data_IF_538040033982
#
_entry.id   IF_538040033982
#
_cell.length_a   1.000
_cell.length_b   1.000
_cell.length_c   1.000
_cell.angle_alpha   90.00
_cell.angle_beta   90.00
_cell.angle_gamma   90.00
#
_symmetry.space_group_name_H-M   'P 1'
#
loop_
_entity.id
_entity.type
_entity.pdbx_description
1 polymer ?
#
# COMPACT_ATOMS: atom_id res chain seq x y z
N UNK A 1 -25.62 -24.70 -28.19
CA UNK A 1 -26.01 -25.26 -26.68
C UNK A 1 -26.81 -24.45 -26.00
N UNK A 2 -27.92 -24.57 -25.35
CA UNK A 2 -28.56 -23.54 -24.86
C UNK A 2 -28.26 -23.41 -23.32
N UNK A 3 -27.94 -22.48 -22.59
CA UNK A 3 -27.50 -22.69 -21.52
C UNK A 3 -28.49 -22.60 -20.42
N UNK A 4 -28.38 -23.37 -19.53
CA UNK A 4 -29.76 -24.42 -18.73
C UNK A 4 -30.89 -22.91 -18.30
N UNK A 5 -31.63 -22.96 -18.53
CA UNK A 5 -32.90 -21.70 -17.59
C UNK A 5 -32.78 -21.95 -16.22
N UNK A 6 -31.99 -23.23 -15.84
CA UNK A 6 -31.93 -23.09 -14.23
C UNK A 6 -30.14 -22.83 -13.81
N UNK A 7 -29.88 -21.55 -12.84
CA UNK A 7 -28.38 -21.97 -12.52
C UNK A 7 -28.18 -20.90 -11.19
N UNK A 8 -27.13 -21.30 -10.63
CA UNK A 8 -26.68 -20.22 -9.74
C UNK A 8 -25.73 -19.35 -9.97
N UNK A 9 -25.49 -18.05 -9.63
CA UNK A 9 -24.83 -16.79 -9.86
C UNK A 9 -24.81 -16.11 -8.45
N UNK A 10 -23.32 -15.62 -8.30
CA UNK A 10 -23.04 -15.13 -6.65
C UNK A 10 -23.26 -13.43 -7.61
N UNK A 11 -24.24 -12.89 -6.51
CA UNK A 11 -24.26 -11.51 -7.00
C UNK A 11 -23.53 -10.79 -6.25
N UNK A 12 -22.85 -9.50 -6.97
CA UNK A 12 -21.78 -8.58 -6.44
C UNK A 12 -22.79 -7.63 -5.49
N UNK A 13 -22.31 -7.58 -4.33
CA UNK A 13 -23.04 -6.50 -3.30
C UNK A 13 -22.03 -5.52 -3.69
N UNK A 14 -22.55 -4.27 -3.18
CA UNK A 14 -21.87 -3.09 -2.35
C UNK A 14 -22.40 -2.28 -1.43
N UNK A 15 -21.50 -2.12 -0.51
CA UNK A 15 -22.54 -1.54 0.72
C UNK A 15 -21.71 -0.56 1.47
N UNK A 16 -22.68 0.83 1.72
CA UNK A 16 -22.27 1.69 2.84
C UNK A 16 -22.27 1.63 4.12
N UNK A 17 -21.70 1.25 5.04
CA UNK A 17 -21.99 1.16 6.58
C UNK A 17 -21.26 2.06 7.13
N UNK A 18 -22.24 2.66 8.47
CA UNK A 18 -21.98 3.35 9.66
C UNK A 18 -21.06 2.44 10.51
N UNK A 19 -19.58 3.05 10.20
CA UNK A 19 -18.92 2.08 10.85
C UNK A 19 -19.26 1.66 12.54
N UNK A 20 -19.67 2.56 13.08
CA UNK A 20 -20.05 3.18 14.76
C UNK A 20 -20.92 2.08 15.25
N UNK A 21 -22.16 1.95 14.09
CA UNK A 21 -23.66 1.13 14.65
C UNK A 21 -23.54 -0.12 13.64
N UNK A 22 -22.80 -0.34 12.81
CA UNK A 22 -23.60 -0.97 11.58
C UNK A 22 -24.32 -1.36 10.79
N UNK A 23 -25.05 0.40 10.57
CA UNK A 23 -26.21 0.12 9.95
C UNK A 23 -25.54 0.30 8.29
N UNK A 24 -26.51 -0.50 7.66
CA UNK A 24 -26.33 -0.74 5.99
C UNK A 24 -26.56 1.37 5.70
N UNK A 25 -26.29 1.64 4.85
CA UNK A 25 -26.94 3.23 4.52
C UNK A 25 -27.55 2.98 3.33
N UNK A 26 -26.42 2.27 2.23
CA UNK A 26 -26.58 2.27 1.08
C UNK A 26 -26.31 0.84 0.60
N UNK A 27 -27.19 -0.32 -0.38
CA UNK A 27 -26.90 -1.74 -0.78
C UNK A 27 -27.10 -1.58 -2.43
N UNK A 28 -26.09 -1.74 -2.91
CA UNK A 28 -26.38 -2.18 -4.29
C UNK A 28 -26.03 -3.31 -4.95
N UNK A 29 -27.13 -4.68 -5.56
CA UNK A 29 -26.71 -5.59 -6.26
C UNK A 29 -26.43 -5.90 -7.81
N UNK A 30 -25.37 -5.83 -8.21
CA UNK A 30 -24.83 -5.86 -9.59
C UNK A 30 -25.43 -6.64 -10.60
N UNK A 31 -26.54 -7.45 -9.91
CA UNK A 31 -27.80 -8.62 -11.03
C UNK A 31 -29.04 -7.35 -11.13
N UNK A 32 -29.07 -6.56 -10.69
CA UNK A 32 -30.22 -5.51 -10.80
C UNK A 32 -29.69 -4.58 -11.86
N UNK A 33 -28.43 -4.22 -12.19
CA UNK A 33 -27.89 -3.26 -12.61
C UNK A 33 -26.92 -3.98 -14.19
N UNK A 34 -26.42 -5.10 -14.35
CA UNK A 34 -25.30 -5.75 -14.86
C UNK A 34 -26.14 -6.95 -15.61
N UNK A 35 -25.72 -7.05 -16.74
CA UNK A 35 -26.49 -8.64 -17.25
C UNK A 35 -25.06 -9.51 -17.16
N UNK A 36 -25.57 -10.70 -17.51
CA UNK A 36 -24.47 -11.75 -16.93
C UNK A 36 -23.72 -11.82 -18.27
N UNK A 37 -24.01 -10.88 -19.68
CA UNK A 37 -23.85 -11.24 -20.81
C UNK A 37 -22.09 -10.72 -20.86
N UNK A 38 -22.47 -9.66 -20.14
CA UNK A 38 -20.90 -8.76 -19.88
C UNK A 38 -19.88 -9.70 -19.42
N UNK A 39 -19.89 -10.45 -18.64
CA UNK A 39 -18.90 -11.67 -17.95
C UNK A 39 -18.57 -12.10 -19.67
N UNK A 40 -16.83 -12.19 -19.21
CA UNK A 40 -16.27 -13.09 -20.06
C UNK A 40 -16.22 -14.62 -19.49
N UNK A 41 -16.58 -14.93 -18.26
CA UNK A 41 -16.40 -15.81 -17.43
C UNK A 41 -17.94 -16.55 -17.40
N UNK A 42 -18.01 -17.96 -16.60
CA UNK A 42 -18.90 -18.93 -16.88
C UNK A 42 -19.58 -17.95 -15.19
N UNK A 43 -21.49 -18.39 -15.60
CA UNK A 43 -21.70 -17.19 -14.73
C UNK A 43 -22.04 -18.08 -13.52
N UNK A 44 -21.29 -18.71 -12.79
CA UNK A 44 -21.85 -18.56 -11.20
C UNK A 44 -20.66 -17.49 -10.60
N UNK A 45 -19.56 -17.04 -10.92
CA UNK A 45 -18.70 -15.51 -10.68
C UNK A 45 -18.76 -14.75 -11.97
N UNK A 46 -19.56 -13.95 -12.07
CA UNK A 46 -20.52 -13.42 -13.65
C UNK A 46 -19.64 -12.06 -13.16
N UNK A 47 -19.30 -11.31 -12.03
CA UNK A 47 -19.18 -10.11 -11.39
C UNK A 47 -18.44 -10.00 -10.72
N UNK A 48 -17.61 -10.61 -10.00
CA UNK A 48 -16.63 -10.60 -9.04
C UNK A 48 -15.81 -8.63 -8.80
N UNK A 49 -17.05 -8.60 -7.27
CA UNK A 49 -16.13 -6.89 -6.95
C UNK A 49 -15.03 -7.24 -6.58
N UNK A 50 -13.71 -5.99 -7.11
CA UNK A 50 -12.60 -6.38 -6.19
C UNK A 50 -11.56 -4.56 -5.52
N UNK A 51 -12.61 -3.81 -6.37
CA UNK A 51 -12.33 -2.89 -5.91
C UNK A 51 -13.40 -1.72 -5.63
N UNK A 52 -13.28 -1.17 -4.49
CA UNK A 52 -14.56 0.33 -4.84
C UNK A 52 -14.06 1.19 -4.16
N UNK A 53 -14.42 2.33 -4.55
CA UNK A 53 -13.74 4.24 -4.62
C UNK A 53 -14.83 5.24 -4.91
N UNK A 54 -14.18 5.80 -3.45
CA UNK A 54 -15.65 7.09 -3.51
C UNK A 54 -15.42 7.86 -5.26
N UNK A 55 -16.07 7.75 -6.09
CA UNK A 55 -15.65 8.83 -7.06
C UNK A 55 -16.24 10.38 -6.58
N UNK A 56 -17.42 10.76 -5.90
CA UNK A 56 -17.34 12.44 -5.34
C UNK A 56 -19.08 11.93 -4.80
N UNK A 57 -19.12 12.92 -4.07
CA UNK A 57 -20.38 13.51 -2.91
C UNK A 57 -21.65 12.03 -3.33
N UNK A 58 -22.31 11.63 -4.97
CA UNK A 58 -23.08 11.11 -4.99
C UNK A 58 -23.09 9.83 -6.03
N UNK A 59 -21.41 9.50 -6.55
CA UNK A 59 -21.16 8.59 -6.97
C UNK A 59 -20.13 7.36 -6.65
N UNK A 60 -20.08 6.31 -6.92
CA UNK A 60 -19.28 5.45 -6.23
C UNK A 60 -18.59 4.61 -7.47
N UNK A 61 -17.35 4.75 -7.66
CA UNK A 61 -16.56 3.41 -9.03
C UNK A 61 -16.75 1.78 -7.84
N UNK A 62 -17.16 0.80 -8.99
CA UNK A 62 -16.94 -0.50 -8.70
C UNK A 62 -16.92 -0.96 -9.85
N UNK A 63 -15.18 -1.70 -9.11
CA UNK A 63 -14.20 -2.51 -10.52
C UNK A 63 -14.94 -4.10 -10.50
N UNK A 64 -14.98 -4.80 -11.49
CA UNK A 64 -15.28 -6.01 -11.53
C UNK A 64 -14.42 -6.80 -11.93
N UNK A 65 -13.39 -7.69 -11.41
CA UNK A 65 -12.56 -8.33 -12.56
C UNK A 65 -12.91 -9.45 -13.61
N UNK A 66 -14.25 -9.73 -13.47
CA UNK A 66 -14.98 -10.59 -14.47
C UNK A 66 -15.52 -10.02 -16.17
N UNK A 67 -16.09 -9.15 -15.66
CA UNK A 67 -16.36 -8.22 -16.21
C UNK A 67 -15.03 -7.21 -17.36
N UNK A 68 -14.06 -7.67 -16.40
CA UNK A 68 -13.09 -6.22 -17.26
C UNK A 68 -13.57 -5.13 -17.57
N UNK A 69 -14.04 -4.43 -16.16
CA UNK A 69 -14.85 -3.25 -16.47
C UNK A 69 -14.94 -2.55 -15.04
N UNK A 70 -14.79 -1.29 -14.75
CA UNK A 70 -14.93 -0.08 -13.94
C UNK A 70 -16.12 0.49 -14.29
N UNK A 71 -17.18 0.39 -13.52
CA UNK A 71 -18.44 1.34 -13.31
C UNK A 71 -18.32 2.56 -12.19
N UNK A 72 -19.08 3.20 -13.23
CA UNK A 72 -19.44 4.55 -12.05
C UNK A 72 -20.89 4.31 -11.54
N UNK A 73 -21.24 4.54 -10.84
CA UNK A 73 -22.59 3.88 -9.86
C UNK A 73 -23.23 5.17 -9.11
N UNK A 74 -24.68 5.75 -9.25
CA UNK A 74 -25.32 6.67 -8.79
C UNK A 74 -25.63 6.26 -7.12
N UNK A 75 -25.08 6.66 -6.35
CA UNK A 75 -25.13 6.36 -4.87
C UNK A 75 -26.87 6.43 -4.59
N UNK A 76 -27.65 7.04 -4.92
CA UNK A 76 -29.00 7.18 -4.69
C UNK A 76 -30.22 6.56 -5.73
N UNK A 77 -29.80 6.45 -7.00
CA UNK A 77 -30.47 5.22 -7.79
C UNK A 77 -29.85 3.73 -8.05
N UNK A 78 -28.19 3.64 -7.70
CA UNK A 78 -28.67 2.57 -8.23
C UNK A 78 -28.01 2.07 -9.71
N UNK A 79 -28.24 3.18 -10.38
CA UNK A 79 -27.80 3.14 -12.21
C UNK A 79 -26.92 3.09 -12.14
N UNK A 80 -26.31 2.32 -12.98
CA UNK A 80 -24.77 2.56 -13.63
C UNK A 80 -24.80 3.92 -14.47
N UNK A 81 -23.88 4.66 -14.32
CA UNK A 81 -23.86 5.69 -15.30
C UNK A 81 -23.10 5.83 -16.18
N UNK A 82 -21.78 5.00 -16.07
CA UNK A 82 -21.11 4.35 -17.25
C UNK A 82 -20.26 3.29 -16.71
N UNK A 83 -19.80 2.61 -17.97
CA UNK A 83 -19.15 1.87 -17.83
C UNK A 83 -17.39 1.87 -18.73
N UNK A 84 -16.47 1.51 -18.08
CA UNK A 84 -15.52 2.19 -18.73
C UNK A 84 -14.58 1.13 -19.03
N UNK A 85 -14.32 0.11 -20.03
CA UNK A 85 -14.00 -1.20 -20.13
C UNK A 85 -15.03 -2.20 -20.65
N UNK A 86 -13.90 -3.19 -21.02
CA UNK A 86 -15.08 -4.80 -21.15
C UNK A 86 -15.65 -4.67 -22.44
N UNK A 87 -17.01 -5.08 -22.34
CA UNK A 87 -17.46 -5.88 -23.36
C UNK A 87 -18.56 -4.70 -23.99
N UNK A 88 -19.26 -4.09 -23.09
CA UNK A 88 -19.74 -2.75 -23.16
C UNK A 88 -19.43 -1.23 -22.72
N UNK A 89 -18.30 -1.55 -22.77
CA UNK A 89 -18.05 0.15 -23.06
C UNK A 89 -18.47 1.40 -23.15
N UNK A 90 -18.83 2.01 -22.38
CA UNK A 90 -19.51 3.38 -23.25
C UNK A 90 -18.34 4.16 -23.62
N UNK A 91 -17.02 3.90 -23.19
CA UNK A 91 -16.07 5.15 -23.64
C UNK A 91 -15.58 4.36 -25.24
N UNK A 92 -15.15 5.72 -26.44
CA UNK A 92 -13.98 5.30 -26.82
C UNK A 92 -13.10 5.18 -26.49
N UNK A 93 -12.04 3.51 -26.47
CA UNK A 93 -10.71 3.35 -25.46
C UNK A 93 -9.71 3.56 -26.65
N UNK A 94 -8.87 4.40 -26.15
CA UNK A 94 -7.95 4.64 -27.18
C UNK A 94 -6.18 3.03 -26.91
N UNK A 95 -5.75 3.29 -27.25
CA UNK A 95 -4.81 2.21 -27.25
C UNK A 95 -4.01 1.99 -26.31
N UNK A 96 -3.63 0.95 -25.53
CA UNK A 96 -3.41 0.67 -24.14
C UNK A 96 -4.57 1.06 -22.63
N UNK A 97 -5.63 1.56 -23.32
CA UNK A 97 -6.32 1.92 -21.61
C UNK A 97 -7.57 0.43 -21.89
N UNK A 98 -7.67 -0.32 -22.45
CA UNK A 98 -8.25 -1.66 -22.62
C UNK A 98 -7.51 -2.41 -21.44
N UNK A 99 -7.96 -3.11 -20.00
CA UNK A 99 -7.48 -3.74 -19.20
C UNK A 99 -8.49 -5.48 -19.26
N UNK A 100 -7.88 -6.55 -18.68
CA UNK A 100 -8.97 -7.23 -18.53
C UNK A 100 -8.07 -8.10 -17.39
N UNK A 101 -9.25 -8.46 -16.69
CA UNK A 101 -9.07 -9.07 -15.26
C UNK A 101 -8.56 -8.11 -14.11
N UNK A 102 -9.09 -6.59 -13.96
CA UNK A 102 -7.80 -6.11 -13.45
C UNK A 102 -8.46 -5.58 -12.21
N UNK A 103 -7.55 -4.94 -11.26
CA UNK A 103 -7.74 -4.60 -9.80
C UNK A 103 -7.73 -3.04 -9.77
N UNK A 104 -8.54 -3.28 -8.33
CA UNK A 104 -7.54 -1.36 -7.76
C UNK A 104 -8.24 0.03 -8.52
N UNK A 105 -9.32 -0.25 -8.95
CA UNK A 105 -9.38 0.92 -9.64
C UNK A 105 -10.08 2.35 -8.63
N UNK A 106 -8.98 3.40 -8.86
CA UNK A 106 -9.07 4.50 -7.69
C UNK A 106 -8.97 5.62 -8.56
N UNK A 107 -9.72 6.55 -8.22
CA UNK A 107 -10.17 7.88 -8.82
C UNK A 107 -8.92 8.90 -8.11
N UNK A 108 -8.59 9.86 -8.76
CA UNK A 108 -7.00 10.59 -8.20
C UNK A 108 -8.05 12.76 -8.47
N UNK A 109 -7.35 13.08 -7.86
CA UNK A 109 -7.92 14.65 -7.57
C UNK A 109 -7.97 15.32 -9.38
N UNK A 110 -6.87 15.00 -9.79
CA UNK A 110 -6.33 15.17 -10.61
C UNK A 110 -7.24 14.87 -12.26
N UNK A 111 -8.34 14.28 -12.02
CA UNK A 111 -8.79 13.35 -13.67
C UNK A 111 -8.42 12.00 -13.89
N UNK A 112 -7.39 11.10 -13.82
CA UNK A 112 -7.29 10.36 -13.18
C UNK A 112 -7.48 9.13 -12.44
N UNK A 113 -7.66 7.88 -13.12
CA UNK A 113 -8.50 6.79 -12.84
C UNK A 113 -6.87 5.45 -13.29
N UNK A 114 -6.42 5.17 -11.43
CA UNK A 114 -5.21 4.16 -11.74
C UNK A 114 -5.89 2.95 -11.93
N UNK A 115 -5.37 2.14 -12.41
CA UNK A 115 -5.42 0.86 -12.75
C UNK A 115 -4.54 -0.22 -12.65
N UNK A 116 -4.72 -1.70 -11.64
CA UNK A 116 -3.56 -2.97 -11.70
C UNK A 116 -4.35 -3.29 -13.25
N UNK A 117 -4.10 -3.48 -14.29
CA UNK A 117 -4.19 -4.40 -15.18
C UNK A 117 -3.28 -5.48 -15.31
N UNK A 118 -4.20 -6.82 -14.38
CA UNK A 118 -3.86 -8.07 -14.66
C UNK A 118 -3.40 -8.67 -15.77
N UNK A 119 -4.34 -8.52 -16.74
CA UNK A 119 -4.58 -9.23 -17.87
C UNK A 119 -4.38 -10.62 -17.76
N UNK A 120 -4.56 -11.25 -19.08
CA UNK A 120 -5.20 -12.74 -19.22
C UNK A 120 -3.48 -13.46 -19.57
N UNK A 121 -3.00 -13.94 -18.31
CA UNK A 121 -1.78 -14.04 -18.65
C UNK A 121 -1.28 -15.28 -19.20
N UNK A 122 -2.28 -15.76 -19.94
CA UNK A 122 -2.10 -16.63 -21.63
C UNK A 122 -1.84 -16.12 -22.63
N UNK A 123 -2.24 -14.29 -22.45
CA UNK A 123 -2.36 -13.82 -23.79
C UNK A 123 -1.06 -12.54 -23.70
N UNK A 124 -1.46 -11.70 -22.53
CA UNK A 124 -0.38 -10.69 -22.15
C UNK A 124 0.94 -11.08 -21.91
N UNK A 125 1.72 -9.83 -22.39
CA UNK A 125 3.58 -10.48 -21.95
C UNK A 125 3.75 -9.96 -20.33
N UNK A 126 3.44 -9.03 -19.64
CA UNK A 126 3.12 -8.93 -18.55
C UNK A 126 1.75 -8.00 -17.78
N UNK A 127 1.41 -7.96 -16.41
CA UNK A 127 0.67 -7.20 -15.71
C UNK A 127 1.56 -6.10 -15.59
N UNK A 128 0.87 -4.69 -15.42
CA UNK A 128 1.42 -2.94 -15.64
C UNK A 128 0.34 -2.67 -14.52
N UNK A 129 0.67 -1.40 -13.59
CA UNK A 129 -0.06 -0.39 -13.28
C UNK A 129 -0.41 0.64 -14.65
N UNK A 130 -1.87 0.73 -14.48
CA UNK A 130 -2.03 2.13 -15.26
C UNK A 130 -2.15 3.48 -15.00
N UNK A 131 -2.26 4.46 -15.60
CA UNK A 131 -3.36 5.65 -15.17
C UNK A 131 -3.82 6.07 -16.51
N UNK A 132 -4.90 6.12 -16.43
CA UNK A 132 -6.36 6.59 -17.54
C UNK A 132 -6.88 7.50 -17.33
N UNK A 133 -6.77 8.75 -18.00
CA UNK A 133 -7.81 10.15 -18.24
C UNK A 133 -8.71 9.62 -19.07
N UNK A 134 -9.85 10.29 -18.15
CA UNK A 134 -11.35 10.12 -19.11
C UNK A 134 -11.42 11.35 -19.20
N UNK A 135 -12.92 11.35 -20.20
CA UNK A 135 -13.27 12.49 -21.12
C UNK A 135 -14.45 12.14 -20.76
N UNK A 136 -15.64 12.56 -19.35
CA UNK A 136 -17.15 12.02 -19.52
C UNK A 136 -18.13 12.75 -20.53
N UNK A 137 -18.08 14.05 -21.03
CA UNK A 137 -18.26 14.79 -22.41
C UNK A 137 -18.37 14.02 -23.36
N UNK A 138 -17.20 13.35 -23.76
CA UNK A 138 -17.22 13.17 -24.96
C UNK A 138 -16.73 11.56 -25.21
N UNK A 139 -17.05 10.89 -23.90
CA UNK A 139 -17.23 9.57 -23.50
C UNK A 139 -15.50 9.10 -24.28
N UNK A 140 -14.74 9.55 -23.75
CA UNK A 140 -13.10 8.97 -24.30
C UNK A 140 -11.97 9.01 -23.13
N UNK A 141 -11.43 7.75 -23.48
CA UNK A 141 -10.54 7.09 -22.22
C UNK A 141 -8.92 7.60 -22.79
N UNK A 142 -7.85 8.09 -22.26
CA UNK A 142 -6.78 7.82 -22.82
C UNK A 142 -5.49 7.49 -21.82
N UNK A 143 -4.63 6.51 -22.40
CA UNK A 143 -3.99 6.35 -21.31
C UNK A 143 -2.78 7.83 -21.51
N UNK A 144 -2.59 7.72 -19.70
CA UNK A 144 -1.93 8.93 -19.32
C UNK A 144 -0.66 8.61 -19.05
N UNK A 145 -0.34 7.61 -18.20
CA UNK A 145 0.82 6.43 -17.88
C UNK A 145 0.49 5.00 -18.14
N UNK A 146 1.94 3.85 -18.15
CA UNK A 146 2.17 2.74 -17.54
C UNK A 146 3.01 2.80 -16.83
N UNK A 147 3.23 1.55 -15.91
CA UNK A 147 4.06 0.85 -14.97
C UNK A 147 4.17 -0.32 -15.41
N UNK A 148 5.82 -0.83 -15.68
CA UNK A 148 6.01 -2.34 -16.02
C UNK A 148 6.99 -2.35 -15.02
N UNK A 149 7.16 -3.98 -15.08
CA UNK A 149 8.60 -3.96 -14.33
C UNK A 149 9.66 -4.72 -15.06
N UNK A 150 10.68 -4.52 -15.82
CA UNK A 150 11.98 -4.73 -16.40
C UNK A 150 11.73 -6.78 -16.19
N UNK A 151 11.30 -7.38 -15.24
CA UNK A 151 11.28 -8.95 -15.31
C UNK A 151 9.56 -9.41 -16.17
N UNK A 152 9.35 -8.38 -16.70
CA UNK A 152 7.79 -9.19 -17.09
C UNK A 152 7.06 -9.56 -16.58
N UNK A 153 6.94 -9.37 -14.96
CA UNK A 153 5.89 -10.17 -13.88
C UNK A 153 4.29 -10.19 -14.57
N UNK A 154 3.83 -11.21 -14.57
CA UNK A 154 2.83 -11.84 -14.46
C UNK A 154 1.27 -12.21 -13.36
N UNK A 155 0.69 -12.08 -13.28
CA UNK A 155 0.02 -11.36 -11.43
C UNK A 155 -1.53 -11.97 -12.29
N UNK A 156 -1.88 -13.48 -12.14
CA UNK A 156 -3.10 -13.68 -12.32
C UNK A 156 -4.60 -12.89 -12.09
N UNK A 157 -3.69 -12.80 -10.26
CA UNK A 157 -4.99 -12.15 -9.48
C UNK A 157 -4.20 -10.89 -8.72
N UNK A 158 -4.94 -10.21 -7.86
CA UNK A 158 -5.25 -9.12 -7.04
C UNK A 158 -3.80 -8.22 -7.70
N UNK A 159 -3.24 -7.32 -6.79
CA UNK A 159 -2.79 -6.42 -6.73
C UNK A 159 -3.07 -5.05 -6.78
N UNK A 160 -2.13 -3.32 -6.62
CA UNK A 160 -2.70 -2.53 -6.73
C UNK A 160 -1.45 -0.87 -6.93
N UNK A 161 -2.10 -0.32 -7.14
CA UNK A 161 -1.28 0.96 -7.61
C UNK A 161 -1.30 2.25 -7.44
N UNK A 162 -0.78 2.71 -6.33
CA UNK A 162 -0.79 3.60 -5.16
C UNK A 162 -0.10 4.98 -5.61
N UNK A 163 -1.06 6.16 -6.01
CA UNK A 163 0.05 7.45 -5.73
C UNK A 163 0.51 8.17 -4.73
N UNK A 164 1.57 8.36 -4.16
CA UNK A 164 2.67 9.09 -3.36
C UNK A 164 2.61 10.15 -3.58
N UNK A 165 2.02 10.65 -2.15
CA UNK A 165 1.99 12.23 -1.95
C UNK A 165 3.63 12.86 -2.57
N UNK A 166 5.09 12.47 -3.02
CA UNK A 166 5.82 12.83 -3.51
C UNK A 166 5.53 12.69 -5.49
N UNK A 167 4.20 11.89 -5.62
CA UNK A 167 4.04 12.02 -7.09
C UNK A 167 5.17 10.93 -7.45
N UNK A 168 5.39 9.65 -6.84
CA UNK A 168 5.54 8.41 -6.90
C UNK A 168 4.86 7.68 -7.08
N UNK A 169 4.67 6.20 -7.80
CA UNK A 169 3.70 5.51 -7.91
C UNK A 169 4.10 4.05 -7.15
N UNK A 170 3.49 3.35 -6.24
CA UNK A 170 4.25 2.14 -5.63
C UNK A 170 3.31 1.36 -5.98
N UNK A 171 3.77 0.20 -6.59
CA UNK A 171 3.05 -0.93 -7.16
C UNK A 171 2.82 -2.25 -6.49
N UNK A 172 1.98 -2.82 -6.07
CA UNK A 172 1.83 -3.80 -5.45
C UNK A 172 1.36 -4.99 -6.60
N UNK A 173 2.45 -5.99 -6.45
CA UNK A 173 2.24 -7.02 -7.97
C UNK A 173 1.94 -8.42 -7.73
N UNK A 174 0.31 -7.98 -6.77
CA UNK A 174 -0.70 -8.98 -6.27
C UNK A 174 -0.03 -10.44 -6.06
N UNK A 175 -0.07 -11.60 -7.17
CA UNK A 175 -0.08 -13.09 -6.87
C UNK A 175 1.09 -12.86 -7.45
N UNK A 176 2.19 -12.54 -8.07
CA UNK A 176 3.64 -11.92 -8.39
C UNK A 176 4.05 -11.48 -6.78
N UNK A 177 5.50 -11.98 -6.30
CA UNK A 177 5.21 -11.93 -4.64
C UNK A 177 6.30 -10.55 -4.81
N UNK A 178 6.28 -9.52 -5.54
CA UNK A 178 7.09 -8.60 -5.79
C UNK A 178 6.39 -7.12 -5.00
N UNK A 179 6.64 -6.09 -5.01
CA UNK A 179 6.27 -4.75 -5.04
C UNK A 179 7.41 -3.59 -5.00
N UNK A 180 6.80 -2.52 -5.44
CA UNK A 180 7.72 -1.56 -6.15
C UNK A 180 7.29 -0.17 -6.43
N UNK A 181 8.41 0.50 -6.74
CA UNK A 181 8.21 2.13 -6.50
C UNK A 181 9.02 2.39 -7.78
N UNK A 182 7.86 3.29 -8.29
CA UNK A 182 8.31 3.93 -9.44
C UNK A 182 8.28 5.49 -9.51
N UNK A 183 8.95 6.39 -9.83
CA UNK A 183 9.33 7.42 -10.73
C UNK A 183 7.60 8.12 -11.31
N UNK A 184 6.96 9.38 -11.24
CA UNK A 184 5.77 9.64 -12.02
C UNK A 184 6.52 9.12 -13.10
N UNK A 185 7.14 9.51 -13.61
CA UNK A 185 7.63 9.50 -15.55
C UNK A 185 7.33 7.43 -15.36
N UNK A 186 7.48 6.54 -14.73
CA UNK A 186 7.48 5.33 -14.55
C UNK A 186 9.16 3.97 -14.76
N UNK A 187 10.02 5.24 -14.20
CA UNK A 187 11.58 4.38 -13.85
C UNK A 187 11.00 4.03 -12.52
N UNK A 188 11.87 2.46 -12.46
CA UNK A 188 11.64 1.71 -11.67
C UNK A 188 12.66 2.22 -10.36
N UNK A 189 12.43 2.81 -9.42
CA UNK A 189 13.05 3.45 -8.25
C UNK A 189 14.09 2.42 -7.19
N UNK A 190 12.72 1.39 -6.63
CA UNK A 190 12.65 0.49 -6.00
C UNK A 190 11.97 -0.53 -6.17
N UNK A 191 12.89 -1.56 -6.08
CA UNK A 191 11.48 -3.26 -6.32
C UNK A 191 11.97 -4.17 -4.78
N UNK A 192 11.40 -4.77 -4.25
CA UNK A 192 11.15 -5.49 -3.39
C UNK A 192 10.06 -7.26 -3.84
N UNK A 193 11.27 -8.47 -3.27
CA UNK A 193 10.14 -9.39 -3.09
C UNK A 193 9.98 -10.24 -2.07
N UNK A 194 8.74 -10.33 -1.62
CA UNK A 194 8.48 -11.59 -0.61
C UNK A 194 9.35 -13.06 -0.87
N UNK A 195 9.52 -13.58 0.42
CA UNK A 195 9.88 -14.52 0.09
C UNK A 195 9.26 -16.21 -0.85
N UNK A 196 9.80 -16.85 -0.85
CA UNK A 196 8.95 -18.41 -2.17
C UNK A 196 8.08 -18.28 -1.46
N UNK A 197 6.50 -18.32 -2.28
CA UNK A 197 5.23 -19.06 -1.37
C UNK A 197 4.52 -17.91 -0.86
N UNK A 198 4.75 -16.35 -0.45
CA UNK A 198 3.66 -15.69 -0.48
C UNK A 198 3.43 -14.45 -1.87
N UNK A 199 2.11 -14.24 -1.27
CA UNK A 199 1.49 -13.46 -2.59
C UNK A 199 0.55 -12.55 -1.48
N UNK A 200 0.35 -10.96 -2.19
CA UNK A 200 0.03 -10.05 -1.88
C UNK A 200 -1.39 -9.64 -2.51
N UNK A 201 -2.25 -9.82 -1.50
CA UNK A 201 -3.70 -9.11 -1.87
C UNK A 201 -3.13 -7.81 -2.76
N UNK A 202 -2.91 -6.81 -2.00
CA UNK A 202 -2.27 -5.18 -2.08
C UNK A 202 -0.94 -4.91 -1.44
N UNK A 203 -0.24 -3.96 -1.63
CA UNK A 203 0.92 -3.56 -1.12
C UNK A 203 0.96 -2.01 -0.92
N UNK A 204 0.97 -1.32 0.00
CA UNK A 204 0.78 0.31 0.11
C UNK A 204 2.49 0.32 0.73
N UNK A 205 2.27 2.01 0.17
CA UNK A 205 3.50 2.81 1.45
C UNK A 205 3.24 3.70 1.77
N UNK A 206 3.43 3.79 3.44
CA UNK A 206 2.53 5.25 4.34
C UNK A 206 4.05 5.45 5.52
N UNK A 207 4.02 6.74 5.50
CA UNK A 207 4.69 7.54 6.76
C UNK A 207 4.25 6.45 7.97
N UNK A 208 5.63 5.70 8.49
CA UNK A 208 4.88 5.07 9.42
C UNK A 208 5.77 5.83 10.58
N UNK A 209 5.25 6.17 11.84
CA UNK A 209 5.97 6.67 13.33
C UNK A 209 5.80 5.26 13.97
N UNK A 210 6.72 4.69 14.89
CA UNK A 210 6.49 3.82 15.87
C UNK A 210 7.38 4.38 17.08
N UNK A 211 6.32 3.65 18.49
CA UNK A 211 6.55 3.84 19.25
C UNK A 211 6.17 2.50 20.22
N UNK A 212 7.62 2.15 20.35
CA UNK A 212 7.70 1.12 21.65
C UNK A 212 7.10 1.47 22.95
N UNK A 213 6.56 0.08 23.68
CA UNK A 213 5.57 0.20 24.86
C UNK A 213 7.31 0.24 25.66
N UNK A 214 8.07 -0.92 24.99
CA UNK A 214 9.75 -0.96 26.26
C UNK A 214 10.96 -0.22 26.18
N UNK A 215 11.50 0.04 27.33
CA UNK A 215 12.83 0.55 27.14
C UNK A 215 13.45 0.73 25.93
N UNK A 216 14.55 1.33 25.27
CA UNK A 216 15.49 1.11 24.82
C UNK A 216 16.71 -0.17 25.32
N UNK A 217 17.37 -0.93 24.21
CA UNK A 217 18.12 -1.72 24.84
C UNK A 217 19.76 -1.23 24.63
N UNK A 218 20.35 -1.22 25.35
CA UNK A 218 22.00 -1.20 25.73
C UNK A 218 22.89 -2.31 26.07
N UNK A 219 23.90 -2.32 25.59
CA UNK A 219 25.04 -3.45 25.79
C UNK A 219 25.98 -2.88 25.70
N UNK A 220 27.22 -2.76 26.93
CA UNK A 220 28.68 -2.09 27.23
C UNK A 220 29.65 -3.10 26.79
N UNK A 221 30.49 -2.72 25.93
CA UNK A 221 32.00 -3.64 26.26
C UNK A 221 33.29 -2.81 26.47
N UNK A 222 33.46 -2.96 27.85
CA UNK A 222 35.21 -2.51 28.12
C UNK A 222 36.45 -2.46 27.31
N UNK A 223 36.95 -1.52 26.85
CA UNK A 223 37.96 -1.66 26.29
C UNK A 223 39.49 -1.02 27.08
N UNK A 224 40.56 -0.84 26.60
CA UNK A 224 41.71 -0.71 27.27
C UNK A 224 41.68 1.18 27.45
N UNK A 225 42.53 1.47 28.47
CA UNK A 225 42.49 2.89 28.75
C UNK A 225 41.13 3.77 29.21
N UNK A 226 39.90 3.14 30.03
CA UNK A 226 38.82 3.56 30.27
C UNK A 226 37.47 3.68 29.15
N UNK A 227 37.92 2.71 27.81
CA UNK A 227 37.47 3.16 26.50
C UNK A 227 35.89 2.30 26.75
N UNK A 228 34.68 2.73 26.65
CA UNK A 228 33.82 1.90 26.25
C UNK A 228 33.12 2.07 25.54
N UNK A 229 32.72 0.71 24.52
CA UNK A 229 31.99 0.79 23.33
C UNK A 229 30.28 0.56 23.89
N UNK A 230 29.55 1.30 23.12
CA UNK A 230 27.96 1.16 23.98
C UNK A 230 27.45 0.42 22.02
N UNK A 231 26.72 -0.61 22.79
CA UNK A 231 25.45 -1.03 21.43
C UNK A 231 24.34 -0.31 21.94
N UNK A 232 23.82 0.26 21.26
CA UNK A 232 22.18 1.20 21.70
C UNK A 232 21.33 0.91 20.43
N UNK A 233 20.27 0.05 20.76
CA UNK A 233 18.89 -0.29 19.94
C UNK A 233 17.64 -0.34 20.14
N UNK A 234 17.04 0.10 19.67
CA UNK A 234 15.20 0.38 20.07
C UNK A 234 14.71 -0.47 18.97
N UNK A 235 14.03 -1.56 19.01
CA UNK A 235 12.99 -1.64 17.78
C UNK A 235 11.82 -1.22 18.03
N UNK A 236 11.61 -1.45 16.75
CA UNK A 236 10.03 -0.23 16.38
C UNK A 236 10.52 0.68 16.36
N UNK A 237 10.64 1.56 17.51
CA UNK A 237 11.34 3.38 17.53
C UNK A 237 11.69 4.27 15.82
N UNK A 238 10.79 4.79 15.72
CA UNK A 238 11.21 5.53 14.13
C UNK A 238 11.77 6.80 14.76
N UNK A 239 11.51 7.25 15.77
CA UNK A 239 11.38 8.85 15.66
C UNK A 239 13.13 9.04 16.93
N UNK A 240 13.87 7.99 17.45
CA UNK A 240 15.43 8.59 17.59
C UNK A 240 16.19 9.00 16.76
N UNK A 241 16.60 10.39 16.65
CA UNK A 241 17.34 10.95 15.59
C UNK A 241 18.65 10.80 16.75
N UNK A 242 19.28 10.78 18.21
CA UNK A 242 20.20 10.87 18.67
C UNK A 242 20.36 10.06 20.01
N UNK A 243 21.07 9.20 20.12
CA UNK A 243 21.38 8.84 21.49
C UNK A 243 22.41 9.44 22.74
N UNK A 244 21.28 10.11 23.50
CA UNK A 244 22.64 10.76 24.43
C UNK A 244 22.88 9.88 25.79
N UNK A 245 24.36 9.81 25.64
CA UNK A 245 24.75 8.70 26.21
C UNK A 245 24.97 9.23 27.82
N UNK A 246 24.58 8.31 29.07
CA UNK A 246 24.70 9.41 30.68
C UNK A 246 25.64 7.94 31.24
N UNK A 247 26.80 8.83 32.01
CA UNK A 247 27.62 7.92 33.15
C UNK A 247 27.26 8.87 34.57
N UNK A 248 27.54 7.78 35.37
CA UNK A 248 27.83 8.23 36.66
C UNK A 248 28.15 7.19 38.02
N UNK A 249 28.36 7.60 39.35
CA UNK A 249 28.33 6.66 39.87
C UNK A 249 27.40 6.02 40.62
N UNK A 250 26.31 6.07 40.30
CA UNK A 250 25.28 5.15 40.41
C UNK A 250 24.18 5.58 39.56
N UNK A 251 23.31 4.34 40.01
CA UNK A 251 21.98 3.92 38.82
C UNK A 251 20.89 5.00 38.23
N UNK A 252 20.76 6.17 39.52
CA UNK A 252 20.44 6.81 39.29
C UNK A 252 20.88 8.49 39.71
N UNK A 253 21.89 8.07 39.59
CA UNK A 253 23.11 9.96 39.42
C UNK A 253 24.36 9.41 38.33
N UNK A 254 22.93 9.90 37.28
CA UNK A 254 23.41 9.22 35.61
C UNK A 254 23.70 11.02 35.14
N UNK A 255 25.23 11.46 34.53
CA UNK A 255 24.96 12.69 33.70
C UNK A 255 25.17 12.44 32.55
N UNK A 256 25.04 13.76 31.73
CA UNK A 256 25.52 13.52 30.23
C UNK A 256 27.23 13.31 29.62
N UNK A 257 27.48 12.55 29.22
CA UNK A 257 28.46 12.35 29.24
C UNK A 257 28.73 12.56 27.27
N UNK A 258 28.04 12.39 26.28
CA UNK A 258 28.46 12.70 24.84
C UNK A 258 27.15 12.12 24.48
N UNK A 259 26.84 12.22 22.72
CA UNK A 259 25.96 12.09 22.27
C UNK A 259 26.66 11.06 20.76
N UNK A 260 25.58 10.86 20.15
CA UNK A 260 26.02 9.79 18.99
C UNK A 260 24.75 10.42 18.13
N UNK A 261 24.98 10.27 16.94
CA UNK A 261 23.69 10.15 15.87
C UNK A 261 23.08 8.48 15.63
N UNK A 262 21.58 8.46 15.52
CA UNK A 262 21.32 7.26 15.76
C UNK A 262 22.00 6.88 13.94
N UNK A 263 22.15 5.26 14.02
CA UNK A 263 22.97 4.92 12.61
C UNK A 263 21.91 3.41 12.84
N UNK A 264 21.23 3.11 11.64
CA UNK A 264 20.98 1.87 11.54
C UNK A 264 19.98 1.29 12.23
N UNK A 265 19.66 0.14 12.33
CA UNK A 265 19.18 -0.31 14.02
C UNK A 265 19.98 -0.58 14.80
N UNK A 266 21.23 -0.89 14.52
CA UNK A 266 21.85 -0.84 16.43
C UNK A 266 22.74 0.78 15.40
N UNK A 267 23.31 0.93 16.79
CA UNK A 267 23.99 1.91 16.85
C UNK A 267 25.40 1.81 17.66
N UNK A 268 26.32 1.90 17.07
CA UNK A 268 27.96 1.59 18.10
C UNK A 268 28.52 3.05 18.46
N UNK A 269 28.55 3.43 19.74
CA UNK A 269 29.21 4.77 20.07
C UNK A 269 30.51 4.23 21.30
N UNK A 270 31.36 4.91 20.81
CA UNK A 270 32.70 4.70 21.52
C UNK A 270 33.31 6.13 21.96
N UNK A 271 33.58 5.78 23.70
CA UNK A 271 33.55 7.09 24.40
C UNK A 271 34.59 6.42 25.28
N UNK A 272 35.01 7.12 26.20
CA UNK A 272 35.88 7.01 27.55
C UNK A 272 34.95 7.51 29.13
N UNK A 273 35.12 6.85 29.93
CA UNK A 273 34.28 7.21 31.31
C UNK A 273 34.85 6.45 32.30
N UNK A 274 35.22 7.10 33.50
CA UNK A 274 35.76 6.06 34.79
C UNK A 274 34.58 5.77 35.52
N UNK A 275 33.33 6.01 35.47
CA UNK A 275 32.38 6.29 36.05
C UNK A 275 31.81 4.60 36.19
N UNK A 276 31.49 4.24 37.08
CA UNK A 276 30.90 2.64 37.11
C UNK A 276 29.07 2.53 36.37
N UNK A 277 28.97 2.91 36.46
CA UNK A 277 27.90 3.11 35.53
C UNK A 277 27.24 4.23 34.41
N UNK A 278 26.44 3.31 33.02
CA UNK A 278 25.95 4.27 31.97
C UNK A 278 24.68 4.12 31.59
N UNK A 279 24.40 4.45 30.75
CA UNK A 279 23.14 4.73 30.48
C UNK A 279 22.99 5.72 29.29
N UNK A 280 21.98 5.50 28.50
CA UNK A 280 21.28 6.53 27.03
C UNK A 280 20.03 6.66 27.45
N UNK A 281 19.64 7.90 27.03
CA UNK A 281 18.34 8.60 26.39
C UNK A 281 18.49 8.94 24.77
N UNK A 282 17.35 8.23 24.51
CA UNK A 282 16.49 8.18 23.27
C UNK A 282 16.00 9.81 22.23
N UNK A 283 16.72 10.39 21.86
CA UNK A 283 16.26 11.53 21.82
C UNK A 283 16.05 12.22 20.65
N UNK A 284 14.58 12.62 20.22
CA UNK A 284 13.90 13.06 18.97
C UNK A 284 14.58 14.12 18.00
N UNK A 285 14.76 14.57 17.24
CA UNK A 285 15.17 15.42 16.14
C UNK A 285 14.44 16.77 16.78
N UNK A 286 14.04 17.40 17.50
CA UNK A 286 13.30 18.47 18.24
C UNK A 286 13.99 18.46 19.55
N UNK A 287 15.08 17.15 20.27
CA UNK A 287 15.93 17.56 20.98
C UNK A 287 15.19 16.70 22.43
N UNK A 288 13.67 16.53 22.10
CA UNK A 288 13.13 16.18 23.34
C UNK A 288 13.51 14.86 23.99
N UNK A 289 13.46 14.25 24.67
CA UNK A 289 14.13 12.35 25.46
C UNK A 289 11.97 11.82 25.22
N UNK A 290 12.55 11.10 24.22
CA UNK A 290 11.82 10.09 23.79
C UNK A 290 11.72 8.34 24.20
N UNK A 291 13.23 8.00 25.20
CA UNK A 291 12.93 7.23 26.16
C UNK A 291 14.52 6.80 27.01
N UNK A 292 14.07 5.99 27.98
CA UNK A 292 16.09 5.99 28.47
C UNK A 292 16.06 4.70 28.65
N UNK A 293 16.84 3.99 28.79
CA UNK A 293 17.62 2.73 28.84
C UNK A 293 17.87 2.83 30.62
N UNK A 294 17.82 1.38 30.77
CA UNK A 294 17.64 0.75 32.79
C UNK A 294 19.32 1.53 32.55
N UNK A 295 20.19 1.79 33.91
CA UNK A 295 21.54 1.83 34.00
C UNK A 295 22.05 0.61 34.04
N UNK A 296 23.04 0.21 33.11
CA UNK A 296 23.98 -0.84 33.40
C UNK A 296 25.33 -0.61 34.44
N UNK A 297 25.52 -1.07 34.58
CA UNK A 297 27.02 -1.26 35.54
C UNK A 297 28.08 -1.75 34.13
N UNK A 298 28.91 -1.41 34.12
CA UNK A 298 30.50 -1.12 33.23
C UNK A 298 31.37 -2.77 34.32
#
# INVERSE_FOLDING_TARGET
>A
MGDPVDGNVLDGIAQEVDIETGEVLFEWHSLEHVGLDESYTKPYDYFHINSIEVYDRDHLLISSRTTSTVYKVDRKTGEVVWRLGGKKSDFEMDQGTRTTLQHDARRHPDGTITIFDNGNVNIVEQSRGIAVEINEDKMSASLAREYTHPDKLLSDTQGSVQVLPNGNVFVGWGSAPYFSEFSRDGKLLFNATFPTESETYRAFRFPWSGQPADAPAIVAELGADDEVTLYASWNGATEVATWQVLAGAGPDELEPLGTAPRKGFETVITLRTTEPYVGLEAMTGSGKVFGTTRAIKL
#
